data_IF_795932014704
#
_entry.id   IF_795932014704
#
_cell.length_a   1.000
_cell.length_b   1.000
_cell.length_c   1.000
_cell.angle_alpha   90.00
_cell.angle_beta   90.00
_cell.angle_gamma   90.00
#
_symmetry.space_group_name_H-M   'P 1'
#
loop_
_entity.id
_entity.type
_entity.pdbx_description
1 polymer ?
#
# COMPACT_ATOMS: atom_id res chain seq x y z
N UNK A 1 -39.87 -12.60 -3.08
CA UNK A 1 -39.91 -12.13 -3.99
C UNK A 1 -38.40 -12.69 -5.34
N UNK A 2 -38.61 -13.87 -5.90
CA UNK A 2 -37.67 -14.43 -5.88
C UNK A 2 -37.52 -15.09 -7.48
N UNK A 3 -38.22 -14.67 -8.08
CA UNK A 3 -38.93 -14.56 -9.37
C UNK A 3 -37.85 -14.69 -10.45
N UNK A 4 -36.67 -13.26 -10.46
CA UNK A 4 -35.92 -12.87 -11.54
C UNK A 4 -34.64 -13.55 -11.59
N UNK A 5 -33.92 -14.66 -10.85
CA UNK A 5 -32.82 -15.03 -10.85
C UNK A 5 -32.88 -16.40 -12.19
N UNK A 6 -31.80 -16.11 -12.74
CA UNK A 6 -31.63 -17.10 -14.44
C UNK A 6 -31.63 -18.08 -13.24
N UNK A 7 -32.08 -19.01 -13.91
CA UNK A 7 -31.63 -20.92 -13.33
C UNK A 7 -31.25 -21.74 -14.11
N UNK A 8 -31.16 -21.55 -15.57
CA UNK A 8 -31.17 -22.23 -16.50
C UNK A 8 -30.83 -21.52 -17.98
N UNK A 9 -29.76 -22.19 -18.60
CA UNK A 9 -29.60 -21.70 -19.87
C UNK A 9 -29.14 -22.72 -21.09
N UNK A 10 -30.66 -22.82 -22.10
CA UNK A 10 -30.63 -23.67 -22.80
C UNK A 10 -29.91 -23.08 -24.08
N UNK A 11 -29.08 -24.01 -24.22
CA UNK A 11 -28.06 -23.37 -25.49
C UNK A 11 -27.73 -24.36 -26.78
N UNK A 12 -27.64 -24.42 -27.87
CA UNK A 12 -26.88 -25.37 -29.32
C UNK A 12 -26.08 -24.89 -29.18
N UNK A 13 -25.20 -26.40 -29.34
CA UNK A 13 -23.80 -26.49 -29.94
C UNK A 13 -23.54 -25.78 -31.39
N UNK A 14 -23.47 -24.64 -31.75
CA UNK A 14 -22.62 -24.01 -33.12
C UNK A 14 -21.30 -24.77 -33.60
N UNK A 15 -21.31 -25.74 -34.84
CA UNK A 15 -20.38 -26.18 -35.15
C UNK A 15 -19.53 -25.25 -36.08
N UNK A 16 -18.78 -24.24 -35.60
CA UNK A 16 -17.96 -23.27 -36.41
C UNK A 16 -17.75 -23.87 -37.67
N UNK A 17 -17.15 -25.00 -37.75
CA UNK A 17 -16.69 -25.65 -39.04
C UNK A 17 -17.25 -25.08 -40.23
N UNK A 18 -18.19 -25.00 -40.44
CA UNK A 18 -19.51 -24.37 -40.90
C UNK A 18 -19.43 -23.09 -41.20
N UNK A 19 -18.95 -22.51 -42.32
CA UNK A 19 -18.47 -20.97 -42.30
C UNK A 19 -19.11 -19.47 -42.06
N UNK A 20 -20.78 -20.08 -42.09
CA UNK A 20 -21.82 -19.06 -42.48
C UNK A 20 -21.97 -18.43 -40.92
N UNK A 21 -21.76 -18.28 -39.79
CA UNK A 21 -21.83 -17.80 -38.43
C UNK A 21 -20.66 -16.58 -38.13
N UNK A 22 -21.16 -15.76 -37.41
CA UNK A 22 -20.29 -14.40 -36.75
C UNK A 22 -19.61 -14.96 -35.69
N UNK A 23 -18.60 -14.42 -35.80
CA UNK A 23 -17.37 -14.99 -34.67
C UNK A 23 -17.46 -15.04 -33.02
N UNK A 24 -17.33 -15.45 -32.32
CA UNK A 24 -18.00 -15.09 -30.76
C UNK A 24 -17.13 -13.70 -30.62
N UNK A 25 -17.42 -13.22 -29.77
CA UNK A 25 -17.03 -12.17 -29.22
C UNK A 25 -15.48 -12.42 -28.06
N UNK A 26 -15.66 -13.19 -27.29
CA UNK A 26 -15.41 -14.13 -26.25
C UNK A 26 -15.14 -14.67 -25.68
N UNK A 27 -14.44 -15.95 -24.87
CA UNK A 27 -14.49 -17.14 -24.88
C UNK A 27 -15.02 -17.39 -23.36
N UNK A 28 -15.35 -17.95 -22.97
CA UNK A 28 -15.44 -18.57 -21.03
C UNK A 28 -15.70 -19.67 -20.89
N UNK A 29 -15.19 -19.96 -19.64
CA UNK A 29 -14.62 -21.20 -19.13
C UNK A 29 -16.02 -21.64 -19.36
N UNK A 30 -15.72 -22.93 -18.94
CA UNK A 30 -17.42 -24.23 -18.35
C UNK A 30 -16.29 -25.43 -17.40
N UNK A 31 -17.35 -25.85 -17.11
CA UNK A 31 -17.08 -26.87 -16.06
C UNK A 31 -18.59 -28.11 -16.57
N UNK A 32 -18.25 -28.86 -16.83
CA UNK A 32 -19.42 -30.40 -16.83
C UNK A 32 -20.20 -30.79 -15.47
N UNK A 33 -21.35 -30.56 -15.97
CA UNK A 33 -22.35 -31.25 -15.16
C UNK A 33 -21.96 -32.38 -13.92
N UNK A 34 -21.12 -32.76 -14.78
CA UNK A 34 -20.69 -34.19 -13.80
C UNK A 34 -19.39 -33.99 -13.02
N UNK A 35 -19.00 -32.55 -12.67
CA UNK A 35 -18.05 -32.40 -11.78
C UNK A 35 -18.16 -32.17 -10.64
N UNK A 36 -16.59 -32.60 -9.86
CA UNK A 36 -16.69 -32.60 -8.92
C UNK A 36 -17.04 -31.03 -7.53
N UNK A 37 -17.93 -31.24 -6.44
CA UNK A 37 -18.58 -30.27 -5.50
C UNK A 37 -16.88 -29.58 -4.98
N UNK A 38 -16.88 -28.50 -4.98
CA UNK A 38 -15.93 -27.93 -4.02
C UNK A 38 -15.92 -26.42 -4.10
N UNK A 39 -15.41 -25.96 -2.45
CA UNK A 39 -15.93 -24.99 -1.51
C UNK A 39 -14.34 -24.01 -1.84
N UNK A 40 -15.39 -23.04 -2.23
CA UNK A 40 -13.80 -21.65 -3.11
C UNK A 40 -14.16 -20.91 -1.90
N UNK A 41 -12.72 -20.62 -1.23
CA UNK A 41 -12.88 -19.28 -0.27
C UNK A 41 -12.16 -18.32 -1.19
N UNK A 42 -12.78 -17.17 -1.43
CA UNK A 42 -11.99 -16.09 -1.94
C UNK A 42 -12.16 -14.93 -0.73
N UNK A 43 -10.67 -14.53 -0.48
CA UNK A 43 -10.50 -13.23 0.22
C UNK A 43 -10.55 -12.38 -0.32
N UNK A 44 -10.84 -10.74 0.32
CA UNK A 44 -10.66 -9.52 -0.33
C UNK A 44 -9.94 -8.83 1.45
N UNK A 45 -9.58 -7.26 1.06
CA UNK A 45 -9.16 -7.06 2.28
C UNK A 45 -9.69 -7.07 3.35
N UNK A 46 -8.90 -7.25 4.36
CA UNK A 46 -9.32 -7.95 5.83
C UNK A 46 -10.01 -6.86 6.59
N UNK A 47 -8.75 -5.55 6.14
CA UNK A 47 -9.55 -4.17 7.24
C UNK A 47 -10.39 -3.34 5.68
N UNK A 48 -11.87 -2.67 6.54
CA UNK A 48 -12.27 -1.62 5.11
C UNK A 48 -10.91 -0.20 5.53
N UNK A 49 -10.26 -0.28 6.39
CA UNK A 49 -9.08 1.29 6.62
C UNK A 49 -7.93 0.67 6.61
N UNK A 50 -7.35 1.87 5.68
CA UNK A 50 -6.22 1.72 5.05
C UNK A 50 -4.72 1.74 6.23
N UNK A 51 -5.51 2.38 7.79
CA UNK A 51 -3.96 2.31 9.06
C UNK A 51 -5.04 1.67 10.15
N UNK A 52 -5.40 0.58 9.83
CA UNK A 52 -5.66 -0.38 11.00
C UNK A 52 -5.25 0.14 12.49
N UNK A 53 -3.99 0.40 12.42
CA UNK A 53 -3.83 0.97 13.98
C UNK A 53 -2.99 2.20 14.05
N UNK A 54 -4.20 3.03 13.61
CA UNK A 54 -4.46 4.35 14.12
C UNK A 54 -5.64 4.33 15.05
N UNK A 55 -6.47 3.35 14.77
CA UNK A 55 -7.73 3.06 15.93
C UNK A 55 -7.52 2.52 17.37
N UNK A 56 -7.58 2.94 18.63
CA UNK A 56 -7.72 1.61 19.80
C UNK A 56 -8.35 0.81 19.85
N UNK A 57 -9.40 0.46 18.83
CA UNK A 57 -10.63 -0.55 18.18
C UNK A 57 -10.36 -1.31 17.16
N UNK A 58 -9.34 -1.92 16.70
CA UNK A 58 -9.18 -2.51 15.24
C UNK A 58 -9.90 -3.68 15.18
N UNK A 59 -10.58 -4.28 16.25
CA UNK A 59 -11.62 -4.91 15.93
C UNK A 59 -12.70 -4.66 15.10
N UNK A 60 -13.23 -3.54 15.51
CA UNK A 60 -14.25 -2.60 14.35
C UNK A 60 -14.30 -2.37 13.20
N UNK A 61 -12.82 -2.67 12.67
CA UNK A 61 -12.37 -2.32 11.40
C UNK A 61 -12.28 -3.34 10.93
N UNK A 62 -12.53 -4.50 10.99
CA UNK A 62 -12.61 -5.59 10.41
C UNK A 62 -13.62 -5.90 9.72
N UNK A 63 -13.69 -5.96 7.98
CA UNK A 63 -14.36 -6.71 7.06
C UNK A 63 -14.92 -8.08 7.21
N UNK A 64 -16.10 -8.02 7.51
CA UNK A 64 -16.72 -8.73 7.69
C UNK A 64 -17.45 -9.39 6.47
N UNK A 65 -16.96 -8.72 5.31
CA UNK A 65 -17.19 -8.92 3.60
C UNK A 65 -15.70 -9.12 3.06
N UNK A 66 -14.50 -9.69 4.30
CA UNK A 66 -13.71 -10.29 3.90
C UNK A 66 -13.89 -11.58 2.89
N UNK A 67 -14.29 -12.59 3.16
CA UNK A 67 -14.60 -13.40 2.62
C UNK A 67 -16.01 -13.78 1.62
N UNK A 68 -15.66 -14.15 0.27
CA UNK A 68 -16.85 -14.30 -0.76
C UNK A 68 -16.52 -15.42 -1.48
N UNK A 69 -17.68 -15.84 -2.61
CA UNK A 69 -17.38 -16.86 -3.48
C UNK A 69 -17.54 -16.14 -4.74
N UNK A 70 -16.03 -16.59 -5.58
CA UNK A 70 -15.88 -16.19 -7.10
C UNK A 70 -14.56 -16.87 -7.74
N UNK A 71 -14.65 -16.74 -8.72
CA UNK A 71 -13.66 -17.37 -10.15
C UNK A 71 -12.17 -17.05 -9.43
N UNK A 72 -11.09 -17.95 -9.87
CA UNK A 72 -9.79 -17.22 -10.30
C UNK A 72 -8.69 -18.58 -10.06
N UNK A 73 -7.37 -18.01 -9.79
CA UNK A 73 -6.76 -19.32 -9.74
C UNK A 73 -6.43 -19.70 -8.26
N UNK A 74 -6.80 -20.63 -7.97
CA UNK A 74 -6.76 -21.74 -6.43
C UNK A 74 -5.31 -22.68 -6.13
N UNK A 75 -5.13 -22.34 -5.00
CA UNK A 75 -4.31 -23.42 -4.10
C UNK A 75 -5.17 -24.41 -3.37
N UNK A 76 -4.82 -25.22 -3.56
CA UNK A 76 -5.42 -26.19 -2.44
C UNK A 76 -5.33 -25.71 -1.00
N UNK A 77 -6.11 -25.72 -0.49
CA UNK A 77 -5.83 -25.54 0.87
C UNK A 77 -5.70 -26.61 2.21
N UNK A 78 -4.51 -26.47 3.08
CA UNK A 78 -4.39 -27.85 3.63
C UNK A 78 -5.66 -28.73 4.49
N UNK A 79 -6.58 -27.50 4.74
CA UNK A 79 -7.71 -28.77 5.34
C UNK A 79 -8.54 -29.38 4.47
N UNK A 80 -8.27 -29.64 3.32
CA UNK A 80 -9.06 -30.17 2.27
C UNK A 80 -8.95 -31.42 2.51
N UNK A 81 -9.80 -32.11 3.12
CA UNK A 81 -9.63 -33.76 2.83
C UNK A 81 -10.19 -34.64 2.06
N UNK A 82 -10.21 -34.36 0.81
CA UNK A 82 -11.08 -35.05 -0.09
C UNK A 82 -9.50 -36.06 -1.00
N UNK A 83 -10.61 -37.04 -0.33
CA UNK A 83 -9.63 -38.25 -1.13
C UNK A 83 -9.75 -38.91 -2.87
N UNK A 84 -9.18 -38.75 -3.77
CA UNK A 84 -9.07 -38.72 -4.98
C UNK A 84 -9.73 -40.46 -5.37
N UNK A 85 -9.33 -41.22 -4.26
CA UNK A 85 -9.39 -42.96 -4.71
C UNK A 85 -11.12 -43.07 -4.24
N UNK A 86 -11.35 -42.69 -2.95
CA UNK A 86 -13.09 -42.82 -2.79
C UNK A 86 -13.88 -41.50 -3.08
N UNK A 87 -13.44 -40.61 -3.77
CA UNK A 87 -14.64 -39.52 -3.83
C UNK A 87 -14.74 -38.61 -2.90
N UNK A 88 -14.64 -38.83 -1.62
CA UNK A 88 -14.60 -38.89 -0.88
C UNK A 88 -14.27 -37.48 0.55
N UNK A 89 -14.70 -36.36 1.30
CA UNK A 89 -14.24 -35.63 1.76
C UNK A 89 -14.40 -34.43 0.75
N UNK A 90 -13.77 -33.18 1.35
CA UNK A 90 -14.41 -31.58 0.85
C UNK A 90 -12.84 -31.16 0.10
N UNK A 91 -13.29 -30.82 -0.76
CA UNK A 91 -12.07 -29.91 -1.67
C UNK A 91 -12.01 -28.42 -1.18
N UNK A 92 -11.10 -27.79 -0.19
CA UNK A 92 -11.13 -26.62 -0.17
C UNK A 92 -10.44 -26.14 -0.93
N UNK A 93 -10.58 -24.68 -1.51
CA UNK A 93 -9.53 -23.99 -2.41
C UNK A 93 -9.20 -22.87 -1.95
N UNK A 94 -8.26 -21.98 -1.89
CA UNK A 94 -8.02 -20.53 -1.44
C UNK A 94 -7.30 -20.18 -2.73
N UNK A 95 -8.27 -18.76 -3.18
CA UNK A 95 -7.78 -17.65 -4.23
C UNK A 95 -6.68 -17.46 -3.32
N UNK A 96 -5.55 -17.26 -4.35
CA UNK A 96 -4.04 -16.66 -4.22
C UNK A 96 -4.24 -15.43 -4.36
N UNK A 97 -4.50 -14.56 -5.65
CA UNK A 97 -5.06 -13.17 -5.42
C UNK A 97 -5.70 -12.96 -7.29
N UNK A 98 -6.73 -12.02 -7.05
CA UNK A 98 -7.30 -11.20 -8.27
C UNK A 98 -6.22 -10.81 -9.15
N UNK A 99 -6.87 -11.38 -10.20
CA UNK A 99 -5.98 -10.57 -11.05
C UNK A 99 -6.36 -9.34 -11.52
N UNK A 100 -5.46 -8.33 -11.42
CA UNK A 100 -5.92 -6.97 -11.91
C UNK A 100 -6.68 -6.81 -13.21
N UNK A 101 -7.91 -7.15 -13.29
CA UNK A 101 -8.69 -7.38 -14.04
C UNK A 101 -10.38 -6.91 -13.85
N UNK A 102 -10.24 -8.06 -12.91
CA UNK A 102 -11.75 -8.87 -12.51
C UNK A 102 -12.44 -8.24 -11.24
N UNK A 103 -11.82 -7.01 -10.89
CA UNK A 103 -12.30 -6.15 -9.66
C UNK A 103 -12.52 -4.71 -9.83
N UNK A 104 -12.57 -4.82 -11.44
CA UNK A 104 -12.21 -3.16 -11.79
C UNK A 104 -14.11 -3.12 -12.15
N UNK A 105 -15.27 -3.21 -11.48
CA UNK A 105 -16.60 -2.82 -11.40
C UNK A 105 -16.91 -3.15 -10.48
N UNK A 106 -16.52 -2.50 -9.36
CA UNK A 106 -17.11 -1.33 -8.08
C UNK A 106 -16.16 -0.51 -7.67
N UNK A 107 -16.12 0.20 -8.64
CA UNK A 107 -15.82 2.01 -8.11
C UNK A 107 -16.81 2.69 -7.57
N UNK A 108 -17.28 2.10 -6.46
CA UNK A 108 -18.37 2.66 -5.63
C UNK A 108 -17.42 3.85 -5.11
N UNK A 109 -18.04 5.02 -5.11
CA UNK A 109 -17.56 6.42 -5.12
C UNK A 109 -16.99 6.58 -3.86
N UNK A 110 -15.47 6.41 -3.07
CA UNK A 110 -14.89 6.21 -2.54
C UNK A 110 -15.55 8.21 -1.62
N UNK A 111 -15.56 7.54 -0.76
CA UNK A 111 -16.76 8.80 0.15
C UNK A 111 -15.88 10.41 0.22
N UNK A 112 -15.72 11.19 0.01
CA UNK A 112 -15.40 12.47 0.02
C UNK A 112 -14.57 12.78 1.13
N UNK A 113 -14.84 12.30 1.65
CA UNK A 113 -13.93 12.35 3.50
C UNK A 113 -13.19 10.94 3.00
N UNK A 114 -12.70 9.97 2.63
CA UNK A 114 -11.92 8.75 2.60
C UNK A 114 -10.44 9.35 1.26
N UNK A 115 -11.35 10.02 0.82
CA UNK A 115 -10.65 10.65 -0.46
C UNK A 115 -9.52 11.77 0.00
N UNK A 116 -10.31 12.65 0.59
CA UNK A 116 -10.04 13.93 1.49
C UNK A 116 -8.52 13.27 2.38
N UNK A 117 -9.23 12.30 3.42
CA UNK A 117 -8.11 12.20 3.89
C UNK A 117 -7.39 11.40 3.66
N UNK A 118 -6.99 10.90 2.71
CA UNK A 118 -5.92 9.98 1.81
C UNK A 118 -5.11 11.32 1.49
N UNK A 119 -5.72 12.19 0.14
CA UNK A 119 -4.63 13.35 0.19
C UNK A 119 -4.39 14.19 0.92
N UNK A 120 -4.78 14.32 2.25
CA UNK A 120 -4.29 15.29 3.31
C UNK A 120 -3.06 14.41 3.84
N UNK A 121 -3.04 13.13 3.66
CA UNK A 121 -2.10 12.48 4.27
C UNK A 121 -0.91 11.87 2.72
N UNK A 122 -0.92 11.91 1.96
CA UNK A 122 -0.24 12.16 0.63
C UNK A 122 0.60 13.43 0.91
N UNK A 123 0.11 14.50 1.58
CA UNK A 123 0.47 16.12 0.74
C UNK A 123 1.16 16.24 2.34
N UNK A 124 0.85 15.28 2.96
CA UNK A 124 1.55 15.83 4.79
C UNK A 124 3.01 14.87 4.68
N UNK A 125 3.20 13.41 3.94
CA UNK A 125 4.23 12.69 3.47
C UNK A 125 5.05 13.49 2.25
N UNK A 126 4.39 13.79 1.52
CA UNK A 126 5.33 14.89 0.52
C UNK A 126 6.02 15.73 1.12
N UNK A 127 5.75 16.83 1.65
CA UNK A 127 6.11 17.66 2.56
C UNK A 127 7.16 17.04 3.73
N UNK A 128 7.22 16.23 4.75
CA UNK A 128 8.16 15.85 4.91
C UNK A 128 9.07 15.16 4.58
N UNK A 129 8.73 14.53 3.28
CA UNK A 129 10.10 14.27 2.47
C UNK A 129 11.19 15.09 1.54
N UNK A 130 10.02 16.25 1.48
CA UNK A 130 10.72 17.45 0.80
C UNK A 130 11.27 18.29 1.67
N UNK A 131 11.01 18.47 3.12
CA UNK A 131 11.55 19.38 4.03
C UNK A 131 12.98 17.94 4.93
N UNK A 132 12.85 17.10 4.63
CA UNK A 132 13.99 15.94 4.68
C UNK A 132 14.88 16.13 3.49
N UNK A 133 14.52 16.18 2.37
CA UNK A 133 15.43 16.01 1.31
C UNK A 133 16.45 17.25 1.10
N UNK A 134 15.28 18.30 1.30
CA UNK A 134 15.74 19.84 1.38
C UNK A 134 17.28 19.96 2.59
N UNK A 135 16.92 19.50 3.50
CA UNK A 135 17.86 18.98 4.98
C UNK A 135 18.95 18.08 4.42
N UNK A 136 18.74 16.78 3.47
CA UNK A 136 20.07 16.47 2.78
C UNK A 136 20.85 17.06 2.17
N UNK A 137 20.37 18.54 1.60
CA UNK A 137 21.50 19.38 0.30
C UNK A 137 21.87 20.09 1.00
N UNK A 138 21.78 20.35 2.07
CA UNK A 138 22.76 21.61 2.67
C UNK A 138 23.69 20.70 3.37
N UNK A 139 25.01 21.73 3.28
CA UNK A 139 26.49 21.45 3.65
C UNK A 139 26.51 21.45 4.95
N UNK A 140 26.85 20.76 5.93
CA UNK A 140 27.21 20.49 7.43
C UNK A 140 27.55 21.47 7.35
N UNK A 141 28.10 22.11 7.48
CA UNK A 141 28.31 23.83 7.53
C UNK A 141 27.64 24.98 7.63
N UNK A 142 26.77 24.94 6.39
CA UNK A 142 25.49 25.71 6.20
C UNK A 142 24.14 25.16 6.99
N UNK A 143 24.38 24.32 7.62
CA UNK A 143 22.86 24.10 8.16
C UNK A 143 21.99 24.52 9.02
N UNK A 144 22.94 25.54 9.82
CA UNK A 144 21.84 26.55 11.02
C UNK A 144 21.69 27.90 9.81
N UNK A 145 22.34 27.90 8.49
CA UNK A 145 22.27 29.35 7.91
C UNK A 145 21.18 29.05 7.08
N UNK A 146 21.22 27.91 6.49
CA UNK A 146 20.19 27.85 5.23
C UNK A 146 18.96 26.57 5.08
N UNK A 147 19.11 26.18 6.47
CA UNK A 147 17.70 25.11 6.64
C UNK A 147 17.00 25.86 6.93
N UNK A 148 15.62 26.12 6.44
CA UNK A 148 14.01 26.63 6.53
C UNK A 148 13.88 26.66 8.52
N UNK A 149 14.35 25.74 9.24
CA UNK A 149 14.11 25.71 10.23
C UNK A 149 15.05 26.26 11.34
N UNK A 150 15.68 26.76 11.36
CA UNK A 150 17.13 28.08 11.35
C UNK A 150 16.88 28.84 11.17
N UNK A 151 16.22 29.49 10.12
CA UNK A 151 15.92 31.04 10.04
C UNK A 151 15.38 31.53 10.31
N UNK A 152 16.15 33.05 10.81
CA UNK A 152 15.93 33.80 11.88
C UNK A 152 15.93 33.79 13.04
N UNK A 153 17.09 32.45 13.54
CA UNK A 153 17.53 31.85 15.06
C UNK A 153 18.36 32.74 15.49
N UNK A 154 19.27 33.09 14.93
CA UNK A 154 20.85 33.36 15.08
C UNK A 154 21.34 34.33 14.63
N UNK A 155 21.63 35.39 15.06
CA UNK A 155 22.23 36.57 14.19
C UNK A 155 24.12 36.30 13.76
N UNK A 156 24.21 35.47 14.73
CA UNK A 156 26.29 35.68 14.44
C UNK A 156 26.57 33.66 14.04
N UNK A 157 27.37 34.11 13.83
CA UNK A 157 28.14 32.72 13.76
C UNK A 157 29.24 32.28 13.75
N UNK A 158 30.09 30.94 14.01
CA UNK A 158 31.81 31.08 13.68
C UNK A 158 32.06 30.50 12.70
N UNK A 159 33.08 31.37 11.75
CA UNK A 159 33.53 31.08 10.57
C UNK A 159 34.03 30.18 10.42
N UNK A 160 34.78 29.54 11.20
CA UNK A 160 35.77 28.22 10.55
C UNK A 160 34.97 27.02 11.09
N UNK A 161 33.45 26.71 11.83
CA UNK A 161 32.73 25.89 12.17
C UNK A 161 31.44 25.74 11.90
N UNK A 162 30.73 27.10 11.49
CA UNK A 162 29.40 27.06 10.91
C UNK A 162 28.32 27.49 12.28
N UNK A 163 28.99 27.08 13.10
CA UNK A 163 27.78 27.12 14.15
C UNK A 163 27.66 28.12 14.87
N UNK A 164 26.20 28.62 15.54
CA UNK A 164 25.79 29.96 15.72
C UNK A 164 26.42 30.05 17.20
N UNK A 165 27.08 31.42 17.82
CA UNK A 165 27.26 31.95 18.58
C UNK A 165 26.77 32.95 19.61
N UNK A 166 25.44 33.49 19.03
CA UNK A 166 24.92 34.33 19.26
C UNK A 166 23.00 33.67 19.20
N UNK A 167 22.24 33.73 19.78
CA UNK A 167 20.82 34.21 19.04
C UNK A 167 20.18 35.02 18.28
N UNK A 168 18.77 35.23 18.26
CA UNK A 168 18.18 36.33 17.41
C UNK A 168 18.21 37.42 17.92
N UNK A 169 18.43 37.78 19.71
CA UNK A 169 18.17 38.61 20.45
C UNK A 169 19.82 39.40 20.42
N UNK A 170 21.00 38.61 19.59
CA UNK A 170 22.05 39.16 20.15
C UNK A 170 22.78 38.33 21.14
N UNK A 171 21.82 37.70 22.35
CA UNK A 171 22.66 37.05 23.09
C UNK A 171 23.82 36.00 22.98
N UNK A 172 24.85 35.99 23.75
CA UNK A 172 25.80 35.05 23.55
C UNK A 172 24.96 33.30 24.27
N UNK A 173 24.97 32.46 23.28
CA UNK A 173 24.73 31.41 23.76
C UNK A 173 26.10 30.83 24.96
N UNK A 174 25.12 29.80 25.59
CA UNK A 174 25.71 29.13 26.72
C UNK A 174 26.83 28.18 25.98
N UNK A 175 27.98 27.99 26.74
CA UNK A 175 28.77 26.49 26.11
C UNK A 175 28.41 25.16 25.86
N UNK A 176 27.31 25.08 27.13
CA UNK A 176 26.35 23.98 26.74
C UNK A 176 25.29 23.95 25.37
N UNK A 177 24.78 25.20 24.81
CA UNK A 177 24.00 25.31 24.10
C UNK A 177 24.75 25.36 22.73
N UNK A 178 26.19 25.88 22.53
CA UNK A 178 27.27 25.61 21.57
C UNK A 178 27.50 24.33 21.25
N UNK A 179 27.70 23.65 22.47
CA UNK A 179 28.08 22.23 22.38
C UNK A 179 26.80 21.29 21.34
N UNK A 180 25.67 21.72 22.16
CA UNK A 180 23.95 20.86 21.60
C UNK A 180 24.15 21.26 20.14
N UNK A 181 24.65 22.45 19.77
CA UNK A 181 24.90 22.90 18.09
C UNK A 181 25.49 21.88 17.43
N UNK A 182 26.78 21.92 17.96
CA UNK A 182 27.83 21.47 17.07
C UNK A 182 27.31 20.30 16.93
N UNK A 183 26.86 19.23 18.34
CA UNK A 183 26.69 17.65 18.16
C UNK A 183 25.29 17.45 17.18
N UNK A 184 24.11 18.33 16.76
CA UNK A 184 23.02 18.14 15.90
C UNK A 184 24.22 18.25 14.55
N UNK A 185 24.75 19.24 14.33
CA UNK A 185 25.78 19.59 12.98
C UNK A 185 26.73 18.19 12.92
N UNK A 186 27.47 17.60 13.82
CA UNK A 186 28.34 16.77 13.77
C UNK A 186 27.41 15.42 13.19
N UNK A 187 26.25 15.25 13.64
CA UNK A 187 25.32 14.15 13.18
C UNK A 187 24.69 14.62 11.84
N UNK A 188 24.10 15.20 11.67
CA UNK A 188 23.55 15.73 9.88
C UNK A 188 24.89 15.73 9.27
N UNK A 189 26.30 15.89 9.26
CA UNK A 189 27.36 15.36 8.38
C UNK A 189 27.73 14.03 8.93
N UNK A 190 27.35 13.13 10.24
CA UNK A 190 27.72 11.52 10.03
C UNK A 190 26.43 10.71 9.14
N UNK A 191 25.10 11.26 8.85
CA UNK A 191 24.02 11.05 8.13
C UNK A 191 24.07 10.48 7.05
N UNK A 192 24.90 11.55 6.19
CA UNK A 192 25.43 11.21 4.50
C UNK A 192 26.59 10.11 4.82
N UNK A 193 26.56 9.32 5.37
CA UNK A 193 27.63 7.94 5.58
C UNK A 193 27.12 6.30 5.39
N UNK A 194 25.27 6.77 4.91
CA UNK A 194 25.00 5.47 4.34
C UNK A 194 24.30 5.53 2.90
N UNK A 195 24.69 6.69 2.46
CA UNK A 195 24.22 6.93 1.12
C UNK A 195 25.29 6.88 -0.02
N UNK A 196 26.16 6.41 0.35
CA UNK A 196 27.33 5.61 -1.00
C UNK A 196 28.21 4.90 -0.68
N UNK A 197 27.12 3.22 -0.73
CA UNK A 197 28.29 2.22 -0.76
C UNK A 197 27.41 2.19 -2.04
N UNK A 198 28.40 2.44 -3.07
CA UNK A 198 28.16 1.67 -4.76
C UNK A 198 28.85 0.59 -4.71
N UNK A 199 27.24 -0.42 -4.86
CA UNK A 199 27.66 -2.02 -5.22
C UNK A 199 28.81 -2.03 -6.99
N UNK A 200 29.70 -2.38 -6.19
CA UNK A 200 30.63 -2.75 -7.17
C UNK A 200 31.57 -4.26 -6.52
N UNK A 201 30.43 -5.12 -7.52
CA UNK A 201 31.62 -6.38 -7.78
C UNK A 201 30.95 -6.64 -9.29
#
# INVERSE_FOLDING_TARGET
MDGDNVVELVCRLCRWKDKDGPKPKSFITWVPSDSLPADIRVYDHLFTTVEPSSSDDWVDEINNESEFERIGYFAVDPETTFDPRSRNGNLFFNRTVSLPGEGAMNKEKRSKQEEGAMAAHRAKQLADLASKEARKKIAPVDLFRLAAEHEGLYSKYNVETGVPTHDADGKELSKNARKALAKKQAKHASRDYEGNRDYCM
#
